data_IF_581040033120
#
_entry.id   IF_581040033120
#
_cell.length_a   1.000
_cell.length_b   1.000
_cell.length_c   1.000
_cell.angle_alpha   90.00
_cell.angle_beta   90.00
_cell.angle_gamma   90.00
#
_symmetry.space_group_name_H-M   'P 1'
#
loop_
_entity.id
_entity.type
_entity.pdbx_description
1 polymer ?
#
# COMPACT_ATOMS: atom_id res chain seq x y z
N UNK A 1 5.06 -7.60 19.92
CA UNK A 1 5.45 -9.02 19.40
C UNK A 1 5.66 -9.56 17.85
N UNK A 2 5.21 -9.07 17.05
CA UNK A 2 5.60 -9.05 15.87
C UNK A 2 7.09 -8.79 15.48
N UNK A 3 7.75 -7.83 15.99
CA UNK A 3 8.99 -7.35 15.70
C UNK A 3 10.24 -8.06 17.00
N UNK A 4 9.81 -9.19 17.07
CA UNK A 4 10.70 -10.02 17.92
C UNK A 4 11.07 -11.23 16.39
N UNK A 5 9.77 -11.42 15.59
CA UNK A 5 10.30 -11.95 14.34
C UNK A 5 11.76 -12.33 13.89
N UNK A 6 12.34 -13.20 13.25
CA UNK A 6 13.48 -13.09 12.50
C UNK A 6 13.52 -12.45 10.98
N UNK A 7 14.12 -11.40 10.80
CA UNK A 7 13.95 -10.22 9.67
C UNK A 7 13.92 -10.53 8.34
N UNK A 8 14.24 -11.82 8.06
CA UNK A 8 14.08 -12.81 7.09
C UNK A 8 12.06 -12.82 7.22
N UNK A 9 11.34 -13.14 8.00
CA UNK A 9 10.02 -13.43 8.23
C UNK A 9 9.43 -12.29 7.77
N UNK A 10 10.00 -10.99 8.25
CA UNK A 10 9.27 -9.58 8.15
C UNK A 10 9.55 -8.69 6.85
N UNK A 11 10.97 -9.60 6.15
CA UNK A 11 11.03 -8.98 5.05
C UNK A 11 9.85 -10.13 3.82
N UNK A 12 9.35 -11.18 4.33
CA UNK A 12 8.61 -12.48 3.53
C UNK A 12 6.95 -11.78 3.96
N UNK A 13 7.14 -11.22 4.89
CA UNK A 13 5.94 -10.36 4.80
C UNK A 13 5.30 -9.03 3.81
N UNK A 14 6.26 -8.57 4.07
CA UNK A 14 6.32 -7.18 3.72
C UNK A 14 6.71 -7.05 1.71
N UNK A 15 7.32 -8.68 1.24
CA UNK A 15 7.33 -8.86 0.02
C UNK A 15 5.37 -9.64 -0.06
N UNK A 16 5.02 -10.08 0.80
CA UNK A 16 3.25 -10.86 0.33
C UNK A 16 2.67 -9.32 0.61
N UNK A 17 2.70 -8.50 1.08
CA UNK A 17 1.84 -7.36 1.58
C UNK A 17 2.00 -6.54 -0.02
N UNK A 18 3.56 -6.37 -0.67
CA UNK A 18 3.36 -6.06 -1.94
C UNK A 18 3.19 -6.30 -3.07
N UNK A 19 2.85 -7.82 -2.82
CA UNK A 19 2.65 -8.62 -3.88
C UNK A 19 1.35 -8.91 -4.08
N UNK A 20 0.51 -8.76 -2.73
CA UNK A 20 -1.23 -8.66 -2.98
C UNK A 20 -1.55 -7.32 -3.62
N UNK A 21 -0.99 -6.16 -3.48
CA UNK A 21 -1.00 -4.98 -3.54
C UNK A 21 -1.13 -5.03 -4.77
N UNK A 22 0.35 -5.48 -5.47
CA UNK A 22 0.62 -5.00 -6.51
C UNK A 22 -0.48 -6.25 -7.63
N UNK A 23 -1.01 -7.40 -7.08
CA UNK A 23 -1.67 -8.36 -7.92
C UNK A 23 -3.04 -7.62 -7.76
N UNK A 24 -3.60 -7.12 -6.58
CA UNK A 24 -4.76 -6.48 -7.06
C UNK A 24 -4.55 -5.15 -7.75
N UNK A 25 -3.45 -4.57 -8.33
CA UNK A 25 -3.50 -3.13 -8.75
C UNK A 25 -3.39 -3.55 -10.21
N UNK A 26 -3.23 -4.85 -10.39
CA UNK A 26 -2.85 -5.51 -11.81
C UNK A 26 -4.30 -5.94 -12.44
N UNK A 27 -4.59 -6.53 -11.06
CA UNK A 27 -6.29 -6.81 -11.91
C UNK A 27 -7.32 -6.10 -11.94
N UNK A 28 -6.79 -4.40 -11.06
CA UNK A 28 -8.01 -3.31 -11.16
C UNK A 28 -7.65 -2.22 -12.55
N UNK A 29 -6.06 -2.51 -12.44
CA UNK A 29 -5.41 -1.31 -13.82
C UNK A 29 -5.11 -2.51 -14.72
N UNK A 30 -5.38 -2.48 -16.20
CA UNK A 30 -5.45 -3.25 -16.79
C UNK A 30 -4.40 -2.31 -17.94
N UNK A 31 -3.19 -2.46 -17.53
CA UNK A 31 -1.67 -1.82 -18.31
C UNK A 31 -0.60 -2.50 -18.29
N UNK A 32 0.50 -2.66 -18.99
CA UNK A 32 1.32 -2.61 -18.90
C UNK A 32 2.47 -2.18 -18.30
N UNK A 33 1.66 -0.50 -18.29
CA UNK A 33 3.01 -0.11 -17.36
C UNK A 33 2.97 0.06 -16.11
N UNK A 34 1.23 -0.12 -15.74
CA UNK A 34 0.88 -0.02 -14.04
C UNK A 34 1.66 -1.48 -13.44
N UNK A 35 1.59 -2.35 -14.25
CA UNK A 35 2.56 -3.54 -13.86
C UNK A 35 3.87 -3.03 -13.22
N UNK A 36 4.42 -2.61 -13.89
CA UNK A 36 5.78 -2.42 -13.66
C UNK A 36 6.14 -0.92 -12.66
N UNK A 37 5.12 -0.01 -12.80
CA UNK A 37 4.63 1.36 -12.11
C UNK A 37 4.51 1.07 -10.34
N UNK A 38 4.12 0.09 -9.95
CA UNK A 38 3.22 0.03 -8.75
C UNK A 38 4.37 -1.07 -7.66
N UNK A 39 5.00 -2.03 -8.20
CA UNK A 39 5.88 -2.58 -7.61
C UNK A 39 7.46 -1.69 -7.20
N UNK A 40 7.67 -0.69 -8.21
CA UNK A 40 8.90 0.02 -8.06
C UNK A 40 8.17 1.10 -7.01
N UNK A 41 7.04 1.65 -7.24
CA UNK A 41 6.52 2.92 -5.67
C UNK A 41 6.60 2.35 -4.96
N UNK A 42 6.06 1.06 -4.62
CA UNK A 42 6.30 -0.05 -3.33
C UNK A 42 7.69 -0.23 -2.60
N UNK A 43 8.41 -0.38 -3.43
CA UNK A 43 9.68 -0.64 -3.01
C UNK A 43 10.77 1.10 -2.79
N UNK A 44 10.27 1.85 -3.20
CA UNK A 44 10.23 3.19 -3.16
C UNK A 44 10.23 3.13 -1.42
N UNK A 45 8.37 3.14 -1.37
CA UNK A 45 7.58 3.43 -0.10
C UNK A 45 8.36 2.49 0.99
N UNK A 46 8.96 1.63 0.77
CA UNK A 46 9.34 0.37 1.68
C UNK A 46 10.62 0.84 1.82
N UNK A 47 11.56 1.11 0.73
CA UNK A 47 12.78 1.90 1.84
C UNK A 47 12.30 3.32 2.22
N UNK A 48 11.60 4.15 1.95
CA UNK A 48 11.36 5.74 2.13
C UNK A 48 10.99 5.58 3.39
N UNK A 49 9.89 4.63 4.33
CA UNK A 49 9.27 4.04 5.83
C UNK A 49 10.45 3.96 6.66
N UNK A 50 11.58 2.64 6.05
CA UNK A 50 12.74 2.69 6.69
C UNK A 50 13.65 3.60 6.94
N UNK A 51 14.20 4.46 5.89
CA UNK A 51 14.85 5.57 6.25
C UNK A 51 14.40 6.62 6.98
N UNK A 52 13.43 7.07 6.78
CA UNK A 52 12.41 8.01 8.02
C UNK A 52 12.18 7.63 9.07
N UNK A 53 12.28 6.49 9.82
CA UNK A 53 12.35 5.66 10.73
C UNK A 53 13.63 6.18 11.83
N UNK A 54 14.63 6.01 10.71
CA UNK A 54 15.92 6.10 11.29
C UNK A 54 16.10 7.69 10.92
N UNK A 55 16.10 8.27 10.89
CA UNK A 55 15.98 9.83 10.85
C UNK A 55 15.31 10.57 11.82
N UNK A 56 13.94 9.88 12.33
CA UNK A 56 12.87 10.48 13.01
C UNK A 56 13.58 10.49 14.43
N UNK A 57 13.09 10.89 15.54
CA UNK A 57 13.64 11.88 16.73
C UNK A 57 13.60 10.91 17.74
N UNK A 58 13.07 9.72 17.62
CA UNK A 58 12.71 8.59 18.28
C UNK A 58 13.05 7.32 17.53
N UNK A 59 14.01 6.86 17.77
CA UNK A 59 14.90 6.08 16.93
C UNK A 59 13.54 4.76 16.74
N UNK A 60 13.53 4.40 15.89
CA UNK A 60 12.61 3.16 15.46
C UNK A 60 13.30 1.79 14.56
N UNK A 61 13.26 0.62 15.58
CA UNK A 61 13.63 -0.32 14.60
C UNK A 61 13.68 -0.74 13.29
N UNK A 62 14.46 -0.73 12.52
CA UNK A 62 13.75 -1.13 11.06
C UNK A 62 12.92 -2.31 10.78
N UNK A 63 12.28 -3.21 12.14
CA UNK A 63 11.68 -4.41 12.15
C UNK A 63 10.59 -3.99 12.20
N UNK A 64 9.94 -2.39 13.19
CA UNK A 64 8.72 -1.81 13.50
C UNK A 64 7.99 -1.13 12.12
N UNK A 65 9.23 -0.59 11.69
CA UNK A 65 9.10 -0.15 10.14
C UNK A 65 8.87 -0.54 9.16
N UNK A 66 9.31 -2.04 9.05
CA UNK A 66 8.98 -3.06 8.30
C UNK A 66 7.32 -3.72 8.46
N UNK A 67 7.18 -3.75 9.68
CA UNK A 67 5.85 -4.30 10.54
C UNK A 67 4.66 -3.24 9.59
N UNK A 68 5.07 -2.28 9.81
CA UNK A 68 4.15 -0.56 9.91
C UNK A 68 4.04 -0.65 8.14
N UNK A 69 4.67 -1.01 7.50
CA UNK A 69 4.71 -0.99 6.06
C UNK A 69 4.02 -2.20 5.70
N UNK A 70 3.74 -3.31 6.30
CA UNK A 70 3.10 -4.36 6.00
C UNK A 70 1.70 -4.36 5.83
N UNK A 71 1.49 -3.79 6.95
CA UNK A 71 -0.18 -3.37 7.37
C UNK A 71 -0.55 -2.41 6.75
N UNK A 72 0.26 -1.27 6.82
CA UNK A 72 0.04 -0.15 5.72
C UNK A 72 -0.93 -0.39 4.64
N UNK A 73 0.08 -1.40 3.92
CA UNK A 73 0.21 -1.98 2.22
C UNK A 73 -1.16 -2.75 1.90
N UNK A 74 -1.46 -3.84 2.89
CA UNK A 74 -2.78 -4.13 3.22
C UNK A 74 -3.89 -3.93 3.45
N UNK A 75 -3.81 -2.63 4.32
CA UNK A 75 -4.80 -1.72 5.08
C UNK A 75 -5.35 -0.65 3.42
N UNK A 76 -4.09 -0.15 2.65
CA UNK A 76 -4.47 0.31 1.45
C UNK A 76 -5.30 -0.20 0.21
N UNK A 77 -4.85 -2.09 0.22
CA UNK A 77 -5.81 -2.75 -0.35
C UNK A 77 -6.88 -3.43 -0.37
N UNK A 78 -7.22 -3.13 0.99
CA UNK A 78 -8.75 -3.13 1.63
C UNK A 78 -9.52 -1.98 1.11
N UNK A 79 -8.90 -0.79 1.80
CA UNK A 79 -9.29 0.22 1.77
C UNK A 79 -9.85 0.59 0.14
N UNK A 80 -8.79 0.00 -0.64
CA UNK A 80 -9.03 0.49 -2.21
C UNK A 80 -10.09 -0.32 -3.10
N UNK A 81 -10.09 -1.43 -2.25
CA UNK A 81 -11.06 -2.72 -2.82
C UNK A 81 -12.10 -2.42 -3.21
N UNK A 82 -13.27 -1.24 -2.84
CA UNK A 82 -14.10 -0.83 -3.13
C UNK A 82 -14.62 0.27 -4.50
N UNK A 83 -13.38 1.11 -4.51
CA UNK A 83 -12.86 1.72 -5.70
C UNK A 83 -12.25 0.81 -6.87
N UNK A 84 -12.64 -0.49 -6.66
CA UNK A 84 -11.84 -1.24 -8.17
C UNK A 84 -12.42 -1.07 -9.39
N UNK A 85 -14.05 -1.16 -9.27
CA UNK A 85 -14.81 -0.95 -10.43
C UNK A 85 -14.30 0.19 -11.34
N UNK A 86 -13.98 1.57 -10.29
CA UNK A 86 -13.91 3.16 -10.60
C UNK A 86 -12.88 3.01 -11.38
N UNK A 87 -11.55 2.57 -10.46
CA UNK A 87 -10.40 2.12 -11.37
C UNK A 87 -10.13 2.03 -12.43
N UNK A 88 -10.57 0.37 -12.30
CA UNK A 88 -11.01 -0.49 -14.01
C UNK A 88 -11.50 0.49 -14.89
N UNK A 89 -12.51 1.29 -14.90
CA UNK A 89 -13.20 1.85 -15.84
C UNK A 89 -12.07 3.46 -16.97
N UNK A 90 -11.59 4.03 -15.54
CA UNK A 90 -10.69 4.84 -15.79
C UNK A 90 -9.61 4.32 -16.13
N UNK A 91 -8.99 3.62 -16.17
CA UNK A 91 -7.45 2.69 -16.45
C UNK A 91 -7.89 2.18 -18.11
N UNK A 92 -9.38 1.88 -18.39
CA UNK A 92 -10.03 1.44 -19.56
C UNK A 92 -9.89 2.58 -20.34
N UNK A 93 -10.88 4.01 -20.13
CA UNK A 93 -11.04 5.28 -20.44
C UNK A 93 -9.81 5.83 -21.01
N UNK A 94 -8.73 5.51 -19.82
CA UNK A 94 -7.16 5.95 -20.43
C UNK A 94 -6.52 5.54 -21.47
N UNK A 95 -6.75 3.97 -21.23
CA UNK A 95 -6.34 3.34 -22.25
C UNK A 95 -7.27 3.48 -24.20
N UNK A 96 -8.07 3.39 -23.80
CA UNK A 96 -8.98 3.72 -25.12
C UNK A 96 -8.67 5.29 -25.99
N UNK A 97 -7.38 6.35 -25.08
CA UNK A 97 -7.23 7.33 -25.71
C UNK A 97 -8.26 8.76 -24.91
N UNK A 98 -9.26 8.10 -24.05
CA UNK A 98 -10.28 9.19 -23.77
C UNK A 98 -9.38 10.46 -22.40
N UNK A 99 -9.18 11.57 -22.61
CA UNK A 99 -8.73 12.23 -21.79
C UNK A 99 -9.75 12.84 -21.37
N UNK A 100 -10.29 13.07 -19.80
CA UNK A 100 -11.09 13.61 -19.27
C UNK A 100 -10.28 14.71 -18.38
N UNK A 101 -10.47 15.35 -17.99
CA UNK A 101 -9.92 16.86 -17.45
C UNK A 101 -9.91 16.65 -16.21
N UNK A 102 -11.10 15.72 -15.38
CA UNK A 102 -10.77 15.21 -13.85
C UNK A 102 -11.82 13.57 -13.84
N UNK A 103 -10.63 13.05 -12.96
CA UNK A 103 -11.56 11.43 -12.44
C UNK A 103 -11.48 11.80 -11.53
N UNK A 104 -12.62 12.38 -10.84
CA UNK A 104 -12.97 12.34 -9.43
C UNK A 104 -13.00 11.26 -8.59
N UNK A 105 -12.38 10.95 -7.68
CA UNK A 105 -12.69 9.68 -6.51
C UNK A 105 -13.34 9.97 -5.85
N UNK A 106 -14.67 9.49 -5.80
CA UNK A 106 -15.85 9.74 -4.43
C UNK A 106 -15.04 10.03 -3.40
N UNK A 107 -15.37 10.97 -2.17
CA UNK A 107 -14.90 11.44 -1.27
C UNK A 107 -15.35 9.71 -0.15
N UNK A 108 -16.06 9.06 -0.44
CA UNK A 108 -16.06 7.67 0.25
C UNK A 108 -15.28 6.88 0.01
N UNK A 109 -14.41 6.76 -0.80
CA UNK A 109 -13.45 6.16 -1.10
C UNK A 109 -11.97 6.40 -0.78
N UNK A 110 -12.21 7.43 -0.38
CA UNK A 110 -10.80 7.98 0.18
C UNK A 110 -10.62 7.86 1.50
N UNK A 111 -12.18 8.03 2.21
CA UNK A 111 -12.46 7.80 3.48
C UNK A 111 -11.97 6.70 3.92
N UNK A 112 -12.88 5.22 3.13
CA UNK A 112 -12.38 4.07 3.40
C UNK A 112 -11.35 3.92 3.23
N UNK A 113 -9.93 4.37 2.23
CA UNK A 113 -9.08 4.28 2.39
C UNK A 113 -7.94 4.57 3.33
N UNK A 114 -8.59 5.75 4.11
CA UNK A 114 -7.71 6.08 5.27
C UNK A 114 -8.05 5.43 6.54
N UNK A 115 -9.26 5.18 6.52
CA UNK A 115 -9.85 4.30 7.76
C UNK A 115 -8.95 3.24 7.47
N UNK A 116 -9.07 2.24 6.60
CA UNK A 116 -8.50 1.30 6.66
C UNK A 116 -6.80 1.00 7.47
N UNK A 117 -6.53 2.37 6.45
CA UNK A 117 -4.95 2.67 7.06
C UNK A 117 -4.48 2.83 7.96
N UNK A 118 -5.80 3.41 8.83
CA UNK A 118 -5.13 4.19 10.05
C UNK A 118 -5.68 3.01 11.44
N UNK A 119 -6.80 1.99 10.88
CA UNK A 119 -6.66 0.86 11.67
C UNK A 119 -5.66 -0.27 11.58
N UNK A 120 -4.95 -0.47 10.61
CA UNK A 120 -4.02 -1.30 10.54
C UNK A 120 -2.77 -0.39 11.19
N UNK A 121 -2.63 0.15 10.60
CA UNK A 121 -1.49 0.99 11.33
C UNK A 121 -1.53 1.24 13.04
N UNK A 122 -3.06 1.26 13.43
CA UNK A 122 -3.25 0.77 14.94
C UNK A 122 -2.87 -0.09 15.63
N UNK A 123 -3.56 -1.08 14.68
CA UNK A 123 -3.34 -3.04 14.74
C UNK A 123 -2.50 -2.86 14.94
N UNK A 124 -1.09 -2.99 13.85
CA UNK A 124 0.37 -2.67 13.69
C UNK A 124 1.13 -2.47 15.12
N UNK A 125 0.76 -1.27 15.61
CA UNK A 125 1.15 -0.93 16.48
C UNK A 125 1.26 -1.66 18.00
N UNK A 126 -0.05 -2.23 18.00
CA UNK A 126 -0.25 -3.13 19.33
C UNK A 126 -0.27 -4.46 18.92
N UNK A 127 -0.14 -4.89 17.88
CA UNK A 127 1.13 -6.12 17.50
C UNK A 127 2.52 -6.31 17.92
N UNK A 128 2.99 -5.00 17.77
CA UNK A 128 4.43 -4.66 17.54
C UNK A 128 5.02 -4.28 18.96
N UNK A 129 4.13 -3.50 19.66
CA UNK A 129 4.00 -3.93 21.49
C UNK A 129 4.48 -5.12 21.88
#
# INVERSE_FOLDING_TARGET
MLASLPLPWLLLMAAVATFVFCSAMAAWIPGRRGKVVFPLVSLACCLGIVLVGQFQYQHWSPRHMLVLYSFAWVGITIGLFPSRKLMRRYAEEINRGVKREKYPLPARYVVAAVASVVVMSFLAYGLTQ
#
